data_IF_460411369639
#
_entry.id   IF_460411369639
#
_cell.length_a   1.000
_cell.length_b   1.000
_cell.length_c   1.000
_cell.angle_alpha   90.00
_cell.angle_beta   90.00
_cell.angle_gamma   90.00
#
_symmetry.space_group_name_H-M   'P 1'
#
loop_
_entity.id
_entity.type
_entity.pdbx_description
1 polymer ?
#
# COMPACT_ATOMS: atom_id res chain seq x y z
N UNK A 1 25.58 -16.26 33.41
CA UNK A 1 25.22 -15.54 31.65
C UNK A 1 24.31 -16.42 31.09
N UNK A 2 22.91 -16.35 31.27
CA UNK A 2 22.62 -17.71 30.16
C UNK A 2 21.41 -17.28 29.81
N UNK A 3 21.13 -16.13 29.50
CA UNK A 3 19.56 -16.08 29.32
C UNK A 3 19.10 -14.89 27.94
N UNK A 4 20.42 -14.51 26.93
CA UNK A 4 19.98 -13.17 26.23
C UNK A 4 20.01 -13.65 24.48
N UNK A 5 19.76 -15.14 24.21
CA UNK A 5 20.01 -15.42 23.27
C UNK A 5 18.45 -16.09 22.82
N UNK A 6 17.34 -16.20 23.28
CA UNK A 6 16.28 -16.38 23.13
C UNK A 6 15.52 -15.69 22.24
N UNK A 7 16.14 -14.38 22.58
CA UNK A 7 14.69 -12.97 21.57
C UNK A 7 15.27 -12.64 20.52
N UNK A 8 16.37 -13.08 19.94
CA UNK A 8 17.08 -12.80 18.85
C UNK A 8 16.79 -13.84 17.42
N UNK A 9 16.47 -15.15 17.86
CA UNK A 9 16.02 -16.42 17.51
C UNK A 9 14.71 -16.50 16.54
N UNK A 10 13.96 -15.79 17.92
CA UNK A 10 12.49 -15.55 17.58
C UNK A 10 12.35 -14.20 16.22
N UNK A 11 12.64 -13.43 15.99
CA UNK A 11 12.70 -12.35 15.29
C UNK A 11 13.57 -12.54 13.81
N UNK A 12 14.44 -13.44 14.06
CA UNK A 12 15.10 -14.08 12.81
C UNK A 12 13.82 -14.97 12.06
N UNK A 13 13.20 -15.86 12.66
CA UNK A 13 11.97 -16.47 12.66
C UNK A 13 11.03 -16.38 11.68
N UNK A 14 10.60 -15.29 12.45
CA UNK A 14 9.88 -14.52 12.13
C UNK A 14 9.93 -13.74 10.85
N UNK A 15 10.59 -13.48 10.52
CA UNK A 15 11.26 -12.35 9.39
C UNK A 15 11.56 -13.46 8.13
N UNK A 16 11.86 -14.80 8.30
CA UNK A 16 11.78 -15.72 7.33
C UNK A 16 10.52 -16.04 6.69
N UNK A 17 9.26 -16.25 7.49
CA UNK A 17 8.04 -16.43 7.23
C UNK A 17 7.13 -14.75 7.15
N UNK A 18 7.72 -13.93 6.80
CA UNK A 18 6.48 -12.56 6.40
C UNK A 18 6.87 -12.25 5.15
N UNK A 19 6.08 -11.50 4.41
CA UNK A 19 6.03 -11.17 3.37
C UNK A 19 7.15 -9.99 3.09
N UNK A 20 7.94 -10.35 2.03
CA UNK A 20 8.90 -9.51 1.67
C UNK A 20 8.56 -7.39 1.31
N UNK A 21 7.12 -7.13 1.24
CA UNK A 21 6.51 -6.07 1.22
C UNK A 21 6.13 -5.33 2.59
N UNK A 22 5.89 -6.60 3.77
CA UNK A 22 5.87 -6.22 5.01
C UNK A 22 7.03 -5.74 5.68
N UNK A 23 8.03 -6.29 5.29
CA UNK A 23 9.56 -6.52 5.97
C UNK A 23 10.44 -4.84 5.53
N UNK A 24 10.07 -4.64 3.79
CA UNK A 24 10.40 -3.63 3.40
C UNK A 24 9.67 -2.61 3.24
N UNK A 25 8.30 -2.78 4.22
CA UNK A 25 7.61 -1.23 3.92
C UNK A 25 6.94 -0.79 2.30
N UNK A 26 6.93 -1.93 1.71
CA UNK A 26 6.09 -1.36 0.50
C UNK A 26 4.16 -0.97 0.40
N UNK A 27 4.19 -0.47 -0.36
CA UNK A 27 2.68 -0.48 -0.70
C UNK A 27 2.47 -1.83 -1.41
N UNK A 28 0.90 -2.54 -0.74
CA UNK A 28 0.32 -3.30 -1.55
C UNK A 28 -0.58 -3.10 -2.37
N UNK A 29 -0.85 -3.66 -3.16
CA UNK A 29 -2.13 -3.32 -4.35
C UNK A 29 -3.30 -4.21 -4.67
N UNK A 30 -4.11 -4.38 -4.46
CA UNK A 30 -5.37 -5.59 -5.02
C UNK A 30 -6.20 -5.25 -6.04
N UNK A 31 -5.80 -5.36 -7.28
CA UNK A 31 -6.70 -4.89 -8.53
C UNK A 31 -7.33 -5.77 -8.50
N UNK A 32 -9.12 -5.59 -8.98
CA UNK A 32 -10.15 -6.85 -9.31
C UNK A 32 -11.10 -5.99 -10.43
N UNK A 33 -10.34 -6.80 -11.59
CA UNK A 33 -10.63 -6.44 -12.62
C UNK A 33 -10.50 -4.56 -13.13
N UNK A 34 -10.52 -3.84 -13.77
CA UNK A 34 -10.34 -2.54 -13.74
C UNK A 34 -11.45 -1.64 -12.86
N UNK A 35 -11.98 -1.98 -12.17
CA UNK A 35 -12.97 -1.59 -11.53
C UNK A 35 -13.21 -1.17 -9.92
N UNK A 36 -11.78 -2.03 -9.27
CA UNK A 36 -11.30 -1.83 -8.19
C UNK A 36 -9.95 -2.07 -7.53
N UNK A 37 -9.50 -0.86 -6.40
CA UNK A 37 -8.53 -1.04 -6.18
C UNK A 37 -8.42 -0.55 -4.82
N UNK A 38 -8.02 -1.75 -3.84
CA UNK A 38 -7.08 -1.63 -2.76
C UNK A 38 -5.78 -1.36 -2.92
N UNK A 39 -5.51 -0.26 -1.60
CA UNK A 39 -4.12 0.26 -1.68
C UNK A 39 -3.73 0.47 -0.23
N UNK A 40 -2.75 -1.17 0.52
CA UNK A 40 -2.50 -0.33 1.79
C UNK A 40 -1.02 0.34 1.64
N UNK A 41 -0.64 0.31 2.82
CA UNK A 41 0.84 1.37 3.33
C UNK A 41 1.05 2.25 2.92
N UNK A 42 -0.10 3.52 2.36
CA UNK A 42 0.58 4.91 2.01
C UNK A 42 0.15 5.38 3.22
N UNK A 43 1.34 6.58 3.06
CA UNK A 43 1.24 7.51 3.95
C UNK A 43 0.50 9.12 4.19
N UNK A 44 -0.99 9.15 3.61
CA UNK A 44 -1.79 9.70 3.53
C UNK A 44 -2.41 10.02 1.35
N UNK A 45 -3.36 10.33 1.19
CA UNK A 45 -3.66 10.53 -0.17
C UNK A 45 -3.30 12.57 0.08
N UNK A 46 -2.65 12.65 -1.27
CA UNK A 46 -2.10 13.97 -1.45
C UNK A 46 -3.31 14.58 -2.62
N UNK A 47 -3.78 13.99 -3.51
CA UNK A 47 -4.50 14.39 -4.28
C UNK A 47 -5.68 13.37 -4.30
N UNK A 48 -7.01 13.73 -4.80
CA UNK A 48 -7.90 12.87 -5.09
C UNK A 48 -8.89 13.89 -6.06
N UNK A 49 -9.50 13.60 -7.27
CA UNK A 49 -10.52 13.20 -7.92
C UNK A 49 -11.34 12.48 -8.92
N UNK A 50 -12.09 12.64 -9.46
CA UNK A 50 -12.56 11.34 -9.90
C UNK A 50 -11.65 10.97 -11.49
N UNK A 51 -10.78 11.95 -12.10
CA UNK A 51 -9.63 11.09 -12.72
C UNK A 51 -8.48 10.91 -12.15
N UNK A 52 -8.19 11.23 -10.98
CA UNK A 52 -6.95 10.86 -10.71
C UNK A 52 -6.93 11.25 -9.07
N UNK A 53 -5.90 9.78 -8.63
CA UNK A 53 -5.48 9.40 -7.25
C UNK A 53 -4.31 9.69 -7.00
N UNK A 54 -3.83 10.51 -5.91
CA UNK A 54 -2.14 10.31 -5.44
C UNK A 54 -2.39 9.87 -4.66
N UNK A 55 -1.27 8.85 -3.86
CA UNK A 55 -1.13 8.76 -2.67
C UNK A 55 0.20 9.00 -2.34
N UNK A 56 1.00 9.42 -0.79
CA UNK A 56 1.87 9.48 -0.46
C UNK A 56 2.57 7.98 0.03
N UNK A 57 3.78 7.75 -0.31
CA UNK A 57 4.04 6.69 0.02
C UNK A 57 5.81 6.64 0.62
N UNK A 58 6.26 5.91 1.56
CA UNK A 58 7.30 5.94 2.16
C UNK A 58 8.53 6.41 1.19
N UNK A 59 8.63 5.86 0.02
CA UNK A 59 9.38 6.61 -0.95
C UNK A 59 8.50 6.62 -1.86
N UNK A 60 8.57 8.55 -2.52
CA UNK A 60 7.75 9.17 -3.57
C UNK A 60 6.32 9.11 -3.32
N UNK A 61 5.84 8.44 -4.44
CA UNK A 61 3.92 8.64 -4.31
C UNK A 61 3.61 7.35 -5.45
N UNK A 62 2.43 7.19 -5.83
CA UNK A 62 1.41 6.15 -6.16
C UNK A 62 0.23 7.19 -6.65
N UNK A 63 0.55 7.20 -8.34
CA UNK A 63 -0.27 7.83 -9.03
C UNK A 63 -1.72 6.40 -9.19
N UNK A 64 -3.02 7.02 -9.13
CA UNK A 64 -4.06 6.04 -9.69
C UNK A 64 -4.89 6.96 -11.13
N UNK A 65 -4.79 6.44 -12.16
CA UNK A 65 -5.38 7.48 -13.23
C UNK A 65 -6.54 6.88 -13.64
N UNK A 66 -7.88 6.98 -14.06
CA UNK A 66 -8.74 6.51 -14.39
C UNK A 66 -10.32 7.33 -15.04
N UNK A 67 -11.03 7.56 -14.53
CA UNK A 67 -12.46 7.82 -15.00
C UNK A 67 -13.98 7.15 -13.90
N UNK A 68 -14.12 8.50 -13.41
CA UNK A 68 -15.24 8.05 -11.96
C UNK A 68 -14.32 7.48 -11.02
N UNK A 69 -13.01 8.02 -10.79
CA UNK A 69 -12.75 7.34 -9.31
C UNK A 69 -13.78 8.16 -8.02
N UNK A 70 -13.73 6.89 -6.94
CA UNK A 70 -14.74 6.89 -5.81
C UNK A 70 -13.81 6.66 -4.82
N UNK A 71 -13.81 7.41 -3.45
CA UNK A 71 -12.95 6.83 -2.45
C UNK A 71 -14.10 6.10 -1.71
N UNK A 72 -14.31 4.91 -1.49
CA UNK A 72 -14.96 4.01 -0.60
C UNK A 72 -15.04 3.98 0.62
N UNK A 73 -13.28 3.32 0.64
CA UNK A 73 -12.96 3.60 1.80
C UNK A 73 -11.60 4.34 2.46
N UNK A 74 -11.74 5.00 3.41
CA UNK A 74 -10.14 5.48 4.14
C UNK A 74 -9.87 5.10 5.29
N UNK A 75 -8.84 4.62 5.29
CA UNK A 75 -8.20 4.55 7.10
C UNK A 75 -6.65 4.76 6.92
N UNK A 76 -6.17 4.54 7.91
CA UNK A 76 -4.86 5.27 8.19
C UNK A 76 -3.68 4.79 7.35
N UNK A 77 -3.44 3.95 6.64
CA UNK A 77 -2.83 3.28 5.67
C UNK A 77 -3.56 2.50 4.80
N UNK A 78 -4.81 2.52 4.89
CA UNK A 78 -5.41 2.10 3.46
C UNK A 78 -6.86 2.95 2.72
N UNK A 79 -6.57 2.74 1.37
CA UNK A 79 -7.48 3.12 0.18
C UNK A 79 -8.24 2.19 -0.42
N UNK A 80 -9.17 2.29 -0.12
CA UNK A 80 -10.20 1.81 -1.27
C UNK A 80 -10.81 2.75 -2.43
N UNK A 81 -10.82 2.37 -3.05
CA UNK A 81 -10.92 2.89 -4.45
C UNK A 81 -11.83 2.52 -5.30
N UNK A 82 -13.16 3.00 -6.42
CA UNK A 82 -13.65 2.34 -7.50
C UNK A 82 -13.73 2.90 -8.56
N UNK A 83 -14.04 2.79 -9.78
CA UNK A 83 -14.24 3.51 -11.25
C UNK A 83 -13.69 2.57 -12.24
N UNK A 84 -13.26 3.47 -13.33
CA UNK A 84 -12.50 2.67 -14.33
C UNK A 84 -10.89 3.00 -14.00
N UNK A 85 -10.07 2.44 -13.90
CA UNK A 85 -8.64 2.21 -13.35
C UNK A 85 -8.15 1.92 -15.00
N UNK A 86 -7.24 3.28 -15.40
CA UNK A 86 -6.51 3.37 -16.85
C UNK A 86 -5.03 3.08 -16.20
N UNK A 87 -4.76 3.31 -15.56
CA UNK A 87 -3.25 3.85 -15.11
C UNK A 87 -2.71 3.44 -13.55
N UNK A 88 -1.80 2.78 -13.30
CA UNK A 88 -0.95 2.77 -11.79
C UNK A 88 0.28 3.02 -11.91
N UNK A 89 1.08 3.87 -11.54
CA UNK A 89 2.07 4.47 -11.85
C UNK A 89 2.88 4.83 -10.44
N UNK A 90 4.12 4.04 -9.90
CA UNK A 90 4.86 4.52 -9.05
C UNK A 90 6.06 6.11 -9.55
N UNK A 91 5.59 7.25 -9.13
CA UNK A 91 6.95 8.39 -8.74
C UNK A 91 7.49 8.07 -8.06
N UNK A 92 8.89 8.36 -8.08
CA UNK A 92 10.15 7.99 -7.16
C UNK A 92 10.17 9.11 -6.75
#
# INVERSE_FOLDING_TARGET
>A
MRSLTRKFNQITAKLLDLPQDVVLDLPRMTLIGNMQLYIENHRGVLHFSNELMRLALNKGSLEVRGKQLVIRAILTEEVFIEGVIEDVKFIP
#
